data_IF_191501131122
#
_entry.id   IF_191501131122
#
_cell.length_a   1.000
_cell.length_b   1.000
_cell.length_c   1.000
_cell.angle_alpha   90.00
_cell.angle_beta   90.00
_cell.angle_gamma   90.00
#
_symmetry.space_group_name_H-M   'P 1'
#
loop_
_entity.id
_entity.type
_entity.pdbx_description
1 polymer ?
#
# COMPACT_ATOMS: atom_id res chain seq x y z
N UNK A 1 14.90 -9.09 6.83
CA UNK A 1 14.25 -7.34 7.27
C UNK A 1 13.68 -6.39 5.47
N UNK A 2 12.44 -6.45 5.45
CA UNK A 2 11.79 -5.65 4.57
C UNK A 2 11.56 -4.63 4.97
N UNK A 3 11.53 -3.47 4.13
CA UNK A 3 11.54 -2.23 4.60
C UNK A 3 9.62 -1.75 4.69
N UNK A 4 9.00 -1.07 5.31
CA UNK A 4 7.96 -0.44 5.73
C UNK A 4 7.52 0.83 5.65
N UNK A 5 7.29 1.38 4.80
CA UNK A 5 6.53 3.01 4.48
C UNK A 5 5.52 3.57 4.49
N UNK A 6 5.39 4.70 5.20
CA UNK A 6 4.14 5.36 6.07
C UNK A 6 4.25 6.42 4.71
N UNK A 7 3.05 6.84 3.80
CA UNK A 7 2.28 7.20 3.30
C UNK A 7 1.57 8.58 3.66
N UNK A 8 1.16 9.88 3.25
CA UNK A 8 0.08 10.67 3.22
C UNK A 8 -0.97 10.52 2.20
N UNK A 9 -1.49 9.29 2.67
CA UNK A 9 -2.82 9.19 1.55
C UNK A 9 -2.19 8.87 -0.17
N UNK A 10 -1.04 8.40 -0.59
CA UNK A 10 -0.77 8.42 -1.46
C UNK A 10 0.00 6.92 -2.04
N UNK A 11 0.01 6.03 -0.81
CA UNK A 11 0.87 4.76 -1.20
C UNK A 11 0.37 4.23 -2.44
N UNK A 12 -0.88 3.83 -2.96
CA UNK A 12 -1.17 3.63 -4.08
C UNK A 12 -0.58 4.10 -5.53
N UNK A 13 -0.33 5.44 -5.52
CA UNK A 13 0.00 6.21 -6.58
C UNK A 13 1.79 6.07 -6.25
N UNK A 14 2.46 6.00 -5.18
CA UNK A 14 3.45 5.66 -5.10
C UNK A 14 4.33 4.28 -5.11
N UNK A 15 3.71 3.16 -5.21
CA UNK A 15 4.14 1.96 -5.87
C UNK A 15 3.88 1.98 -7.26
N UNK A 16 2.48 2.25 -7.85
CA UNK A 16 2.23 2.95 -8.98
C UNK A 16 3.38 3.19 -10.09
N UNK A 17 4.21 4.32 -9.33
CA UNK A 17 5.36 5.00 -10.12
C UNK A 17 6.85 3.95 -9.75
N UNK A 18 6.59 3.04 -8.46
CA UNK A 18 7.85 2.14 -8.28
C UNK A 18 8.00 1.14 -9.05
N UNK A 19 6.67 0.82 -9.55
CA UNK A 19 6.61 -0.38 -10.73
C UNK A 19 7.11 0.24 -11.85
N UNK A 20 6.71 1.60 -12.45
CA UNK A 20 7.81 1.92 -13.65
C UNK A 20 8.95 1.87 -13.68
N UNK A 21 9.05 2.62 -11.89
CA UNK A 21 11.34 3.12 -12.17
C UNK A 21 11.74 2.01 -12.07
N UNK A 22 11.50 0.86 -11.17
CA UNK A 22 11.95 -0.32 -10.64
C UNK A 22 12.02 -1.51 -11.31
N UNK A 23 10.30 -1.45 -12.32
CA UNK A 23 10.16 -2.78 -12.69
C UNK A 23 9.94 -3.64 -11.97
N UNK A 24 8.83 -3.21 -11.46
CA UNK A 24 8.24 -3.89 -10.17
C UNK A 24 6.69 -4.48 -10.27
N UNK A 25 6.47 -4.85 -9.45
CA UNK A 25 4.75 -5.37 -9.10
C UNK A 25 4.28 -5.22 -7.43
N UNK A 26 3.44 -4.80 -7.42
CA UNK A 26 2.55 -4.58 -5.79
C UNK A 26 1.55 -5.71 -6.18
N UNK A 27 2.26 -6.82 -5.53
CA UNK A 27 1.78 -7.92 -5.31
C UNK A 27 0.28 -8.35 -3.95
N UNK A 28 0.47 -7.15 -2.94
CA UNK A 28 -0.76 -7.67 -2.62
C UNK A 28 -1.38 -5.71 -2.15
N UNK A 29 -2.29 -5.44 -2.03
CA UNK A 29 -2.97 -4.02 -1.27
C UNK A 29 -4.77 -4.36 -1.17
N UNK A 30 -4.33 -4.02 0.08
CA UNK A 30 -5.97 -3.93 1.13
C UNK A 30 -6.08 -2.72 1.69
N UNK A 31 -7.52 -1.55 1.00
CA UNK A 31 -7.72 -0.56 1.79
C UNK A 31 -8.53 -0.76 3.32
N UNK A 32 -8.38 0.30 3.81
CA UNK A 32 -9.02 0.28 5.61
C UNK A 32 -10.34 -0.15 5.42
N UNK A 33 -11.05 0.36 3.88
CA UNK A 33 -12.93 -0.22 3.53
C UNK A 33 -12.69 -1.69 3.89
N UNK A 34 -11.48 -2.59 3.05
CA UNK A 34 -11.83 -3.45 2.78
C UNK A 34 -11.17 -4.59 3.86
N UNK A 35 -10.93 -3.67 5.07
CA UNK A 35 -10.14 -4.43 5.98
C UNK A 35 -11.49 -5.23 7.00
N UNK A 36 -11.05 -6.13 7.49
CA UNK A 36 -11.95 -6.51 9.14
C UNK A 36 -12.74 -5.46 10.23
N UNK A 37 -11.91 -4.53 9.51
CA UNK A 37 -13.06 -3.33 10.45
C UNK A 37 -13.17 -1.97 9.76
N UNK A 38 -13.44 -2.60 8.19
CA UNK A 38 -14.01 -1.57 7.17
C UNK A 38 -15.30 -1.00 7.79
N UNK A 39 -16.53 -1.53 8.35
CA UNK A 39 -17.46 -1.09 8.76
C UNK A 39 -17.14 0.33 10.01
N UNK A 40 -15.97 0.22 10.68
CA UNK A 40 -15.66 1.18 12.06
C UNK A 40 -14.51 2.26 11.29
N UNK A 41 -14.10 1.92 10.16
CA UNK A 41 -13.27 2.95 9.38
C UNK A 41 -13.91 4.09 8.93
N UNK A 42 -13.66 5.55 9.73
CA UNK A 42 -13.81 6.41 9.05
C UNK A 42 -14.38 6.70 7.43
N UNK A 43 -15.42 7.42 7.20
CA UNK A 43 -15.71 7.24 5.41
C UNK A 43 -14.00 8.10 4.73
N UNK A 44 -14.05 8.80 5.09
CA UNK A 44 -12.78 9.67 4.66
C UNK A 44 -11.25 8.55 4.80
N UNK A 45 -11.79 7.59 5.57
CA UNK A 45 -9.86 6.84 5.29
C UNK A 45 -10.06 5.41 4.68
N UNK A 46 -11.54 4.78 4.06
CA UNK A 46 -11.94 3.80 3.59
C UNK A 46 -10.91 3.17 2.43
N UNK A 47 -10.70 4.47 1.63
CA UNK A 47 -10.45 4.52 0.29
C UNK A 47 -8.56 4.57 0.52
N UNK A 48 -8.14 4.91 1.78
CA UNK A 48 -6.86 5.08 2.02
C UNK A 48 -6.04 3.41 2.13
N UNK A 49 -5.15 3.11 1.78
CA UNK A 49 -4.18 1.72 1.74
C UNK A 49 -3.62 1.33 3.57
N UNK A 50 -4.44 0.38 4.04
CA UNK A 50 -4.27 -0.38 5.29
C UNK A 50 -2.63 -0.61 5.06
N UNK A 51 -2.70 -1.70 3.86
CA UNK A 51 -1.20 -2.37 3.92
C UNK A 51 -1.46 -2.81 2.11
N UNK A 52 -0.36 -2.34 1.55
CA UNK A 52 0.19 -3.00 0.10
C UNK A 52 1.73 -3.53 0.23
N UNK A 53 2.02 -4.62 -0.70
CA UNK A 53 3.03 -5.04 -0.58
C UNK A 53 3.63 -4.60 -2.05
N UNK A 54 4.96 -4.57 -2.34
CA UNK A 54 5.37 -4.66 -3.47
C UNK A 54 6.53 -5.54 -3.83
N UNK A 55 6.90 -5.94 -5.11
CA UNK A 55 7.96 -6.77 -4.98
C UNK A 55 9.04 -6.51 -6.40
N UNK A 56 9.88 -5.91 -6.01
CA UNK A 56 10.79 -5.68 -7.66
C UNK A 56 12.41 -6.03 -7.11
N UNK A 57 12.73 -7.38 -8.32
CA UNK A 57 14.30 -7.26 -8.23
C UNK A 57 14.23 -8.85 -7.11
N UNK A 58 13.34 -9.57 -6.68
CA UNK A 58 13.88 -10.26 -5.30
C UNK A 58 13.22 -9.70 -3.95
N UNK A 59 13.45 -8.05 -4.12
CA UNK A 59 12.92 -7.38 -3.17
C UNK A 59 11.74 -7.26 -2.66
N UNK A 60 11.29 -7.02 -1.32
CA UNK A 60 10.38 -6.72 -0.73
C UNK A 60 9.63 -5.49 -0.36
N UNK A 61 8.93 -4.67 -0.65
CA UNK A 61 8.90 -2.80 0.00
C UNK A 61 7.23 -3.48 0.58
N UNK A 62 6.60 -3.07 2.02
CA UNK A 62 5.98 -2.91 2.30
C UNK A 62 5.15 -1.71 2.63
N UNK A 63 3.73 -0.97 2.34
CA UNK A 63 3.40 0.38 3.21
C UNK A 63 1.89 0.53 3.40
N UNK A 64 1.78 1.51 3.94
CA UNK A 64 0.46 1.84 4.38
C UNK A 64 0.33 3.66 4.22
N UNK A 65 -0.88 4.09 4.30
CA UNK A 65 -1.05 5.43 4.01
C UNK A 65 -1.52 5.96 5.82
N UNK A 66 -1.27 7.11 6.22
CA UNK A 66 -1.74 7.26 7.44
C UNK A 66 -2.42 8.48 7.07
#
# INVERSE_FOLDING_TARGET
>A
MEAYLSFDGNCAAAFAFYEQALGGKTIFSMSFGESPMGEQTPADYKDKVMHATFEARGHKIMGSDM
#
